data_IF_878401767987
#
_entry.id   IF_878401767987
#
_cell.length_a   1.000
_cell.length_b   1.000
_cell.length_c   1.000
_cell.angle_alpha   90.00
_cell.angle_beta   90.00
_cell.angle_gamma   90.00
#
_symmetry.space_group_name_H-M   'P 1'
#
loop_
_entity.id
_entity.type
_entity.pdbx_description
1 polymer ?
#
# COMPACT_ATOMS: atom_id res chain seq x y z
N UNK A 1 14.94 -73.12 23.21
CA UNK A 1 14.74 -73.26 23.73
C UNK A 1 14.00 -71.91 24.93
N UNK A 2 12.94 -72.20 25.19
CA UNK A 2 11.60 -73.09 24.76
C UNK A 2 10.97 -72.36 23.40
N UNK A 3 10.10 -73.46 22.63
CA UNK A 3 9.14 -73.14 22.20
C UNK A 3 7.94 -72.90 22.32
N UNK A 4 6.66 -72.80 21.65
CA UNK A 4 5.13 -73.41 22.19
C UNK A 4 4.29 -72.22 21.57
N UNK A 5 3.14 -72.17 20.80
CA UNK A 5 3.39 -73.03 19.66
C UNK A 5 1.30 -72.69 19.20
N UNK A 6 0.85 -72.43 18.57
CA UNK A 6 0.06 -72.23 17.05
C UNK A 6 -1.20 -71.65 17.91
N UNK A 7 -2.03 -71.40 16.36
CA UNK A 7 -3.44 -70.90 16.47
C UNK A 7 -3.67 -70.14 15.65
N UNK A 8 -3.85 -69.38 14.18
CA UNK A 8 -4.92 -70.70 13.34
C UNK A 8 -6.06 -70.13 13.10
N UNK A 9 -6.60 -69.58 11.83
CA UNK A 9 -7.81 -69.43 10.95
C UNK A 9 -8.41 -67.88 11.11
N UNK A 10 -8.33 -67.60 9.63
CA UNK A 10 -9.61 -67.39 8.36
C UNK A 10 -10.66 -65.41 8.75
N UNK A 11 -9.94 -64.80 8.37
CA UNK A 11 -11.12 -64.56 7.18
C UNK A 11 -12.41 -63.49 7.33
N UNK A 12 -12.34 -62.48 7.61
CA UNK A 12 -13.59 -61.56 6.50
C UNK A 12 -14.81 -61.09 7.54
N UNK A 13 -14.83 -59.83 7.86
CA UNK A 13 -16.20 -59.32 7.33
C UNK A 13 -16.52 -57.45 7.24
N UNK A 14 -16.83 -57.77 5.96
CA UNK A 14 -17.28 -56.24 5.27
C UNK A 14 -18.05 -55.81 6.60
N UNK A 15 -17.99 -54.40 7.13
CA UNK A 15 -19.45 -53.80 7.26
C UNK A 15 -18.81 -52.19 6.97
N UNK A 16 -20.05 -51.80 6.03
CA UNK A 16 -20.48 -50.54 5.72
C UNK A 16 -21.27 -50.29 6.56
N UNK A 17 -20.18 -48.69 7.21
CA UNK A 17 -21.53 -47.90 7.71
C UNK A 17 -21.02 -46.49 7.20
N UNK A 18 -21.78 -46.34 6.10
CA UNK A 18 -22.49 -44.88 5.76
C UNK A 18 -22.78 -43.71 7.22
N UNK A 19 -21.50 -42.95 7.03
CA UNK A 19 -22.71 -41.36 7.41
C UNK A 19 -21.78 -40.16 6.91
N UNK A 20 -22.66 -40.14 6.22
CA UNK A 20 -23.19 -38.74 5.54
C UNK A 20 -24.19 -37.83 6.67
N UNK A 21 -24.29 -36.90 7.23
CA UNK A 21 -25.52 -35.95 7.42
C UNK A 21 -24.23 -34.33 7.70
N UNK A 22 -24.09 -33.60 7.00
CA UNK A 22 -25.06 -32.45 6.84
C UNK A 22 -25.37 -31.67 8.46
N UNK A 23 -24.67 -30.61 8.02
CA UNK A 23 -24.92 -29.58 8.47
C UNK A 23 -25.06 -28.84 9.80
N UNK A 24 -23.66 -27.99 10.16
CA UNK A 24 -24.15 -26.80 11.08
C UNK A 24 -23.22 -25.67 10.56
N UNK A 25 -23.89 -25.14 9.42
CA UNK A 25 -23.27 -23.51 8.79
C UNK A 25 -23.13 -22.87 10.35
N UNK A 26 -21.94 -22.62 10.33
CA UNK A 26 -21.63 -21.51 11.49
C UNK A 26 -21.85 -20.06 10.33
N UNK A 27 -22.88 -19.00 9.36
CA UNK A 27 -22.86 -18.14 9.30
C UNK A 27 -22.39 -17.04 10.52
N UNK A 28 -21.36 -16.92 10.75
CA UNK A 28 -21.08 -15.62 11.31
C UNK A 28 -21.06 -14.10 10.35
N UNK A 29 -22.05 -14.01 10.72
CA UNK A 29 -22.83 -12.66 10.42
C UNK A 29 -22.26 -11.32 11.52
N UNK A 30 -21.93 -10.82 10.98
CA UNK A 30 -21.47 -9.24 11.00
C UNK A 30 -21.17 -8.58 12.51
N UNK A 31 -19.96 -8.07 12.82
CA UNK A 31 -19.57 -7.05 12.91
C UNK A 31 -18.93 -6.08 11.73
N UNK A 32 -19.29 -5.30 11.08
CA UNK A 32 -18.17 -4.37 10.16
C UNK A 32 -17.74 -3.70 11.27
N UNK A 33 -16.24 -4.56 11.62
CA UNK A 33 -14.88 -3.80 11.88
C UNK A 33 -14.42 -3.74 10.51
N UNK A 34 -14.27 -2.19 10.05
CA UNK A 34 -13.59 -1.91 9.19
C UNK A 34 -12.38 -2.51 9.34
N UNK A 35 -12.00 -3.41 8.48
CA UNK A 35 -10.46 -4.59 8.49
C UNK A 35 -9.71 -3.65 8.28
N UNK A 36 -8.89 -3.10 9.32
CA UNK A 36 -7.67 -2.54 9.46
C UNK A 36 -6.69 -2.90 8.52
N UNK A 37 -6.80 -2.34 7.22
CA UNK A 37 -6.02 -2.89 5.84
C UNK A 37 -4.98 -2.67 6.28
N UNK A 38 -3.84 -3.24 7.14
CA UNK A 38 -2.51 -2.27 6.68
C UNK A 38 -1.42 -2.13 5.71
N UNK A 39 -0.57 -1.59 5.94
CA UNK A 39 -0.16 -1.33 4.66
C UNK A 39 0.12 -2.62 3.70
N UNK A 40 0.55 -2.91 2.59
CA UNK A 40 0.99 -3.70 1.81
C UNK A 40 2.76 -4.13 2.18
N UNK A 41 2.66 -5.80 2.07
CA UNK A 41 3.98 -6.19 2.60
C UNK A 41 4.77 -5.50 1.63
N UNK A 42 4.69 -5.10 0.58
CA UNK A 42 5.87 -4.78 -0.07
C UNK A 42 6.24 -2.90 0.61
N UNK A 43 5.33 -2.52 0.58
CA UNK A 43 5.70 -0.91 1.42
C UNK A 43 6.07 -1.16 2.55
N UNK A 44 5.93 -2.37 3.36
CA UNK A 44 6.28 -2.67 4.56
C UNK A 44 8.32 -3.23 4.34
N UNK A 45 8.47 -3.53 3.28
CA UNK A 45 9.88 -3.89 2.73
C UNK A 45 10.82 -3.04 2.68
N UNK A 46 9.70 -2.05 1.74
CA UNK A 46 10.33 -0.64 1.47
C UNK A 46 11.18 -0.03 3.00
N UNK A 47 9.97 0.43 3.71
CA UNK A 47 10.40 1.12 4.92
C UNK A 47 11.77 -0.32 5.83
N UNK A 48 11.68 -1.19 5.73
CA UNK A 48 12.60 -1.62 6.52
C UNK A 48 14.14 -1.56 5.62
N UNK A 49 14.10 -1.36 4.12
CA UNK A 49 15.07 -0.99 3.71
C UNK A 49 15.52 0.29 3.56
N UNK A 50 14.54 1.58 3.36
CA UNK A 50 15.05 2.62 4.11
C UNK A 50 15.40 2.35 5.40
N UNK A 51 15.14 2.57 6.42
CA UNK A 51 15.71 2.33 7.66
C UNK A 51 16.65 1.80 7.84
N UNK A 52 17.50 0.17 7.12
CA UNK A 52 18.59 -0.05 7.04
C UNK A 52 19.28 0.40 6.46
N UNK A 53 19.07 1.04 5.41
CA UNK A 53 19.96 1.97 4.59
C UNK A 53 20.59 3.50 5.30
N UNK A 54 19.51 4.00 6.42
CA UNK A 54 19.43 5.25 7.02
C UNK A 54 20.84 4.39 8.20
N UNK A 55 20.82 3.44 8.83
CA UNK A 55 21.18 3.06 10.18
C UNK A 55 22.97 2.55 9.84
N UNK A 56 22.84 2.07 8.42
CA UNK A 56 24.10 1.55 7.81
C UNK A 56 25.08 3.06 7.28
N UNK A 57 24.10 4.16 6.63
CA UNK A 57 24.96 5.22 6.26
C UNK A 57 25.08 6.16 7.44
N UNK A 58 24.34 6.00 8.22
CA UNK A 58 24.63 7.00 9.94
C UNK A 58 26.27 6.80 10.37
N UNK A 59 26.05 5.53 10.82
CA UNK A 59 27.37 5.54 10.80
C UNK A 59 28.48 5.41 10.24
N UNK A 60 28.78 5.58 8.98
CA UNK A 60 29.95 6.34 8.18
C UNK A 60 29.96 7.66 8.11
N UNK A 61 28.99 8.10 7.38
CA UNK A 61 28.84 9.26 6.74
C UNK A 61 28.54 10.44 8.05
N UNK A 62 28.96 11.32 8.05
CA UNK A 62 28.18 12.74 8.82
C UNK A 62 27.48 13.25 8.08
N UNK A 63 26.77 13.99 8.96
CA UNK A 63 25.23 14.48 9.09
C UNK A 63 25.20 15.01 8.65
N UNK A 64 25.91 16.11 7.90
CA UNK A 64 25.31 16.86 6.42
C UNK A 64 25.43 15.90 4.95
N UNK A 65 26.61 14.79 5.28
CA UNK A 65 26.31 14.34 3.80
C UNK A 65 25.12 13.24 3.94
N UNK A 66 24.49 12.66 5.07
CA UNK A 66 23.61 11.99 5.43
C UNK A 66 22.36 12.89 5.30
N UNK A 67 22.51 14.13 5.41
CA UNK A 67 21.25 14.90 5.02
C UNK A 67 20.77 15.16 3.62
N UNK A 68 22.31 14.85 3.54
CA UNK A 68 21.80 15.35 1.42
C UNK A 68 21.54 14.24 1.01
N UNK A 69 21.74 12.76 1.43
CA UNK A 69 21.67 11.59 1.33
C UNK A 69 20.20 11.26 1.15
N UNK A 70 19.43 11.90 2.38
CA UNK A 70 17.82 12.12 2.70
C UNK A 70 17.26 12.77 1.51
N UNK A 71 17.61 13.63 1.54
CA UNK A 71 17.00 14.30 0.71
C UNK A 71 16.60 14.19 -1.32
N UNK A 72 17.89 13.83 -1.52
CA UNK A 72 18.21 12.45 -2.90
C UNK A 72 17.50 11.41 -2.66
N UNK A 73 17.05 10.79 -1.49
CA UNK A 73 16.43 9.40 -1.93
C UNK A 73 14.91 9.97 -1.90
N UNK A 74 14.20 10.85 -1.16
CA UNK A 74 13.26 11.35 -1.09
C UNK A 74 12.85 11.80 -2.58
N UNK A 75 13.81 12.86 -2.82
CA UNK A 75 13.75 13.55 -4.06
C UNK A 75 13.44 12.33 -5.75
N UNK A 76 13.95 11.05 -5.31
CA UNK A 76 14.01 10.42 -6.43
C UNK A 76 13.13 9.20 -6.55
N UNK A 77 12.79 8.49 -5.23
CA UNK A 77 12.54 7.52 -5.02
C UNK A 77 10.51 8.26 -4.96
N UNK A 78 10.49 9.40 -4.60
CA UNK A 78 8.91 9.56 -4.03
C UNK A 78 7.71 9.86 -5.70
N UNK A 79 8.83 10.97 -6.08
CA UNK A 79 8.12 11.01 -7.63
C UNK A 79 8.46 9.99 -8.73
N UNK A 80 9.42 9.13 -8.53
CA UNK A 80 9.07 7.48 -9.03
C UNK A 80 7.86 6.92 -9.04
N UNK A 81 8.14 6.50 -7.35
CA UNK A 81 6.73 5.70 -6.58
C UNK A 81 5.40 6.21 -6.95
N UNK A 82 4.83 7.74 -7.25
CA UNK A 82 4.00 8.59 -7.69
C UNK A 82 3.48 8.47 -8.92
N UNK A 83 4.83 8.11 -10.01
CA UNK A 83 4.62 8.16 -11.49
C UNK A 83 4.47 6.30 -11.93
N UNK A 84 4.40 5.18 -10.65
CA UNK A 84 3.67 4.33 -11.02
C UNK A 84 2.50 4.16 -10.92
N UNK A 85 1.83 4.65 -10.10
CA UNK A 85 0.44 4.54 -10.17
C UNK A 85 -0.26 5.44 -11.42
N UNK A 86 0.62 5.78 -12.09
CA UNK A 86 -0.47 6.28 -13.11
C UNK A 86 0.28 5.36 -14.41
N UNK A 87 1.26 4.34 -14.14
CA UNK A 87 1.31 2.89 -15.24
C UNK A 87 0.14 2.32 -15.31
N UNK A 88 -0.30 1.93 -14.25
CA UNK A 88 -1.96 1.34 -13.77
C UNK A 88 -2.78 1.76 -14.61
N UNK A 89 -3.81 0.57 -14.73
CA UNK A 89 -5.19 0.64 -15.75
C UNK A 89 -5.85 0.13 -15.09
N UNK A 90 -7.10 0.53 -14.82
CA UNK A 90 -8.52 0.23 -14.40
C UNK A 90 -8.23 -0.70 -12.94
N UNK A 91 -8.02 0.24 -12.13
CA UNK A 91 -7.77 0.43 -10.99
C UNK A 91 -9.21 0.22 -10.24
N UNK A 92 -9.76 -0.83 -9.89
CA UNK A 92 -10.67 -1.16 -9.04
C UNK A 92 -10.48 -0.03 -7.48
N UNK A 93 -12.10 0.27 -6.96
CA UNK A 93 -12.09 1.09 -5.69
C UNK A 93 -11.22 0.26 -4.75
N UNK A 94 -11.25 -0.92 -4.13
CA UNK A 94 -10.79 -1.71 -3.28
C UNK A 94 -8.97 -1.40 -3.33
N UNK A 95 -8.68 -1.66 -4.94
CA UNK A 95 -7.18 -1.41 -4.64
C UNK A 95 -6.82 0.05 -4.65
N UNK A 96 -7.92 0.80 -4.83
CA UNK A 96 -7.55 2.88 -4.45
C UNK A 96 -7.57 2.61 -3.09
N UNK A 97 -8.11 1.92 -2.13
CA UNK A 97 -8.21 1.92 -1.06
C UNK A 97 -6.89 1.69 -0.13
N UNK A 98 -6.38 0.40 -0.97
CA UNK A 98 -5.28 -0.30 -0.28
C UNK A 98 -4.13 0.69 -0.80
N UNK A 99 -3.65 1.25 -1.62
CA UNK A 99 -2.97 2.25 -2.07
C UNK A 99 -2.99 3.68 -1.40
N UNK A 100 -3.56 3.98 -1.35
CA UNK A 100 -3.92 5.07 0.27
C UNK A 100 -3.31 4.66 1.36
N UNK A 101 -3.50 3.25 1.68
CA UNK A 101 -2.97 3.08 3.00
C UNK A 101 -1.02 3.03 3.12
N UNK A 102 -0.93 2.55 1.77
CA UNK A 102 0.55 2.28 1.16
C UNK A 102 1.17 3.69 1.24
N UNK A 103 0.01 4.65 0.76
CA UNK A 103 0.54 6.07 0.33
C UNK A 103 0.88 6.98 1.67
N UNK A 104 -0.02 6.90 2.68
CA UNK A 104 -0.09 7.16 4.19
C UNK A 104 1.20 6.74 5.18
N UNK A 105 1.22 5.02 4.77
CA UNK A 105 2.47 4.60 5.37
C UNK A 105 3.98 4.43 4.83
N UNK A 106 3.95 4.69 3.69
CA UNK A 106 5.23 5.79 3.36
C UNK A 106 5.68 7.01 3.32
N UNK A 107 4.30 8.06 3.28
CA UNK A 107 4.60 9.17 4.65
C UNK A 107 5.29 9.33 5.23
N UNK A 108 4.60 8.51 6.36
CA UNK A 108 5.33 8.48 7.67
C UNK A 108 6.37 7.96 7.66
N UNK A 109 6.97 6.89 6.86
CA UNK A 109 7.96 6.00 6.87
C UNK A 109 8.80 7.58 6.78
N UNK A 110 8.65 8.75 5.88
CA UNK A 110 9.54 9.38 5.13
C UNK A 110 9.42 10.66 5.75
N UNK A 111 8.93 10.38 7.08
CA UNK A 111 8.42 11.91 7.71
C UNK A 111 9.18 11.50 8.93
N UNK A 112 9.11 10.28 9.17
CA UNK A 112 10.44 10.01 10.28
C UNK A 112 11.31 9.41 10.32
N UNK A 113 11.90 8.91 9.11
CA UNK A 113 13.05 8.36 8.71
C UNK A 113 14.14 9.47 9.35
N UNK A 114 14.32 10.89 8.85
CA UNK A 114 15.51 11.42 9.92
C UNK A 114 16.11 11.29 11.36
N UNK A 115 14.57 11.14 11.45
CA UNK A 115 14.84 11.03 13.39
C UNK A 115 14.89 9.25 13.73
N UNK A 116 15.07 8.35 12.61
CA UNK A 116 15.13 6.67 12.82
C UNK A 116 16.24 6.80 13.43
N UNK A 117 16.32 5.36 14.56
CA UNK A 117 16.85 5.18 15.84
C UNK A 117 17.70 6.66 16.59
N UNK A 118 17.10 8.07 16.26
CA UNK A 118 18.37 8.87 17.13
C UNK A 118 17.33 10.33 16.94
N UNK A 119 16.69 10.44 17.79
CA UNK A 119 15.45 11.77 17.89
C UNK A 119 15.87 13.16 17.37
N UNK A 120 17.14 13.21 17.97
CA UNK A 120 17.93 14.36 18.06
C UNK A 120 18.98 14.41 17.08
N UNK A 121 19.41 13.28 15.90
CA UNK A 121 20.15 13.56 15.02
C UNK A 121 20.34 15.14 14.29
N UNK A 122 18.68 15.57 14.59
CA UNK A 122 18.83 16.81 13.46
C UNK A 122 17.66 17.77 14.37
N UNK A 123 17.72 18.82 14.25
CA UNK A 123 17.39 20.37 14.61
C UNK A 123 15.98 20.48 13.68
N UNK A 124 14.87 20.94 13.59
CA UNK A 124 13.64 20.88 13.35
C UNK A 124 14.11 21.61 11.90
N UNK A 125 14.92 22.81 12.27
CA UNK A 125 15.07 24.13 11.24
C UNK A 125 15.87 23.48 10.31
N UNK A 126 16.57 22.53 10.56
CA UNK A 126 17.50 21.93 9.78
C UNK A 126 16.71 20.71 8.25
N UNK A 127 15.49 20.61 8.70
CA UNK A 127 14.39 19.54 8.42
C UNK A 127 13.74 20.20 7.55
N UNK A 128 13.52 21.33 7.48
CA UNK A 128 12.08 22.07 6.93
C UNK A 128 12.38 21.97 5.20
N UNK A 129 13.18 21.69 4.66
CA UNK A 129 12.92 21.58 3.09
C UNK A 129 12.59 20.23 2.83
N UNK A 130 13.43 19.18 3.67
CA UNK A 130 12.97 17.50 3.09
C UNK A 130 11.70 17.40 3.68
N UNK A 131 11.23 17.89 5.04
CA UNK A 131 9.74 17.93 4.96
C UNK A 131 8.78 18.32 4.24
N UNK A 132 8.90 20.03 3.89
CA UNK A 132 8.35 20.39 2.71
C UNK A 132 7.92 19.54 1.72
N UNK A 133 9.20 18.86 0.92
CA UNK A 133 9.53 17.97 0.28
C UNK A 133 8.53 17.10 0.07
N UNK A 134 8.89 16.14 1.09
CA UNK A 134 8.21 14.75 1.75
C UNK A 134 6.51 15.15 1.59
N UNK A 135 6.27 15.88 2.24
CA UNK A 135 4.79 16.23 2.27
C UNK A 135 4.38 17.05 0.58
N UNK A 136 4.77 17.80 0.06
CA UNK A 136 4.41 18.30 -1.00
C UNK A 136 4.12 17.07 -2.10
N UNK A 137 5.16 16.14 -2.07
CA UNK A 137 4.99 14.96 -2.91
C UNK A 137 3.56 13.99 -2.95
N UNK A 138 3.90 13.69 -1.39
CA UNK A 138 2.77 12.76 -0.99
C UNK A 138 1.43 13.52 -1.23
N UNK A 139 1.33 15.33 -0.90
CA UNK A 139 0.29 15.54 -1.05
C UNK A 139 -0.30 15.71 -2.57
N UNK A 140 0.25 15.65 -3.47
CA UNK A 140 0.09 15.59 -4.82
C UNK A 140 -0.31 13.75 -5.56
N UNK A 141 0.05 13.09 -4.53
CA UNK A 141 -0.11 11.71 -4.72
C UNK A 141 -1.76 11.09 -4.35
N UNK A 142 -2.12 11.87 -2.98
CA UNK A 142 -2.94 11.83 -1.80
C UNK A 142 -4.02 12.47 -2.86
N UNK A 143 -4.06 13.76 -3.19
CA UNK A 143 -5.11 14.16 -4.08
C UNK A 143 -5.35 13.04 -5.32
N UNK A 144 -4.55 12.59 -6.16
CA UNK A 144 -4.98 12.12 -7.16
C UNK A 144 -5.73 10.65 -6.95
N UNK A 145 -5.19 10.35 -5.46
CA UNK A 145 -5.91 8.78 -5.01
C UNK A 145 -7.45 9.21 -4.47
N UNK A 146 -7.65 10.36 -4.37
CA UNK A 146 -8.74 10.85 -3.79
C UNK A 146 -9.88 11.51 -4.91
N UNK A 147 -9.26 11.27 -5.76
CA UNK A 147 -10.36 11.18 -6.99
C UNK A 147 -10.93 10.28 -7.75
N UNK A 148 -10.11 9.55 -7.62
CA UNK A 148 -9.81 8.03 -7.81
C UNK A 148 -10.57 6.79 -6.58
N UNK A 149 -10.79 7.60 -5.53
CA UNK A 149 -11.96 7.32 -4.85
C UNK A 149 -13.74 7.35 -5.03
N UNK A 150 -13.71 8.19 -6.17
CA UNK A 150 -14.60 8.57 -6.77
C UNK A 150 -15.38 7.75 -7.49
N UNK A 151 -16.61 7.08 -8.16
CA UNK A 151 -17.05 6.49 -9.30
C UNK A 151 -16.45 7.44 -10.55
N UNK A 152 -15.47 7.00 -11.87
CA UNK A 152 -15.79 8.16 -12.95
C UNK A 152 -17.43 8.07 -13.68
N UNK A 153 -17.83 7.60 -14.14
CA UNK A 153 -19.20 8.00 -14.01
C UNK A 153 -20.27 8.62 -12.94
N UNK A 154 -19.87 9.10 -11.91
CA UNK A 154 -20.67 10.02 -10.86
C UNK A 154 -19.91 11.47 -11.42
N UNK A 155 -21.10 12.40 -11.56
CA UNK A 155 -20.98 14.19 -11.72
C UNK A 155 -20.23 14.37 -10.81
N UNK A 156 -20.33 13.73 -9.48
CA UNK A 156 -18.85 14.30 -8.68
C UNK A 156 -18.08 13.93 -8.31
N UNK A 157 -17.28 13.22 -9.66
CA UNK A 157 -15.91 13.10 -9.92
C UNK A 157 -15.20 13.99 -10.25
N UNK A 158 -15.91 14.85 -11.67
CA UNK A 158 -15.08 16.07 -11.71
C UNK A 158 -15.20 17.40 -10.85
N UNK A 159 -16.12 17.45 -9.86
CA UNK A 159 -16.11 18.57 -8.80
C UNK A 159 -15.05 18.10 -7.70
N UNK A 160 -15.09 16.76 -7.38
CA UNK A 160 -14.02 16.58 -6.53
C UNK A 160 -12.21 17.07 -7.36
N UNK A 161 -12.10 16.39 -8.29
CA UNK A 161 -11.36 16.64 -9.46
C UNK A 161 -10.58 18.68 -9.04
N UNK A 162 -11.98 19.24 -9.38
CA UNK A 162 -11.55 20.85 -9.39
C UNK A 162 -11.22 20.85 -8.00
N UNK A 163 -12.11 20.16 -6.71
CA UNK A 163 -11.98 20.74 -5.14
C UNK A 163 -10.50 20.03 -4.88
N UNK A 164 -10.47 19.35 -5.45
CA UNK A 164 -8.74 18.77 -4.93
C UNK A 164 -7.46 18.74 -5.47
N UNK A 165 -7.83 19.38 -6.53
CA UNK A 165 -6.47 19.68 -7.70
C UNK A 165 -5.86 21.06 -8.02
N UNK A 166 -4.58 21.41 -7.17
CA UNK A 166 -4.37 22.97 -7.29
C UNK A 166 -4.11 23.25 -8.60
N UNK A 167 -4.95 24.61 -8.51
CA UNK A 167 -5.17 25.23 -10.28
C UNK A 167 -4.36 25.59 -10.79
N UNK A 168 -3.04 24.91 -10.96
CA UNK A 168 -1.36 24.78 -11.59
C UNK A 168 -1.20 23.98 -12.41
N UNK A 169 -2.20 22.83 -11.40
CA UNK A 169 -1.73 21.46 -11.87
C UNK A 169 -3.11 20.93 -12.23
N UNK A 170 -4.29 21.42 -13.01
CA UNK A 170 -5.43 21.75 -13.09
C UNK A 170 -5.50 21.54 -15.10
N UNK A 171 -5.09 20.05 -15.51
CA UNK A 171 -4.91 19.91 -17.16
C UNK A 171 -5.53 18.96 -17.67
N UNK A 172 -6.15 19.33 -19.03
CA UNK A 172 -7.15 18.10 -19.22
C UNK A 172 -6.00 16.86 -19.68
N UNK A 173 -4.43 17.08 -19.43
CA UNK A 173 -3.90 15.63 -19.90
C UNK A 173 -3.70 14.89 -18.06
N UNK A 174 -3.83 15.40 -17.42
CA UNK A 174 -4.15 14.90 -15.53
C UNK A 174 -5.45 14.60 -15.38
N UNK A 175 -6.26 15.02 -15.91
CA UNK A 175 -7.61 14.49 -15.53
C UNK A 175 -7.61 13.37 -16.63
N UNK A 176 -7.40 13.12 -17.95
CA UNK A 176 -7.80 12.32 -18.82
C UNK A 176 -6.93 10.96 -18.05
N UNK A 177 -5.28 11.33 -17.69
CA UNK A 177 -4.80 10.27 -17.30
C UNK A 177 -5.59 9.73 -15.59
N UNK A 178 -6.24 10.06 -15.08
CA UNK A 178 -7.27 9.79 -13.94
C UNK A 178 -8.08 8.76 -14.35
N UNK A 179 -8.68 9.65 -15.50
CA UNK A 179 -10.00 8.48 -16.17
C UNK A 179 -9.13 7.36 -16.80
N UNK A 180 -8.39 7.39 -17.60
CA UNK A 180 -7.49 6.41 -17.83
C UNK A 180 -7.19 4.88 -16.90
N UNK A 181 -6.76 5.39 -15.82
CA UNK A 181 -6.47 4.93 -14.28
C UNK A 181 -7.59 4.14 -13.88
N UNK A 182 -8.93 4.60 -14.23
CA UNK A 182 -10.28 3.78 -14.10
C UNK A 182 -10.70 3.07 -14.91
N UNK A 183 -10.43 2.77 -15.97
CA UNK A 183 -10.16 2.23 -17.09
C UNK A 183 -11.07 2.40 -18.28
N UNK A 184 -11.30 3.76 -18.12
CA UNK A 184 -12.64 4.20 -19.78
C UNK A 184 -11.21 4.81 -20.83
N UNK A 185 -11.47 4.66 -21.72
CA UNK A 185 -10.65 5.17 -22.87
C UNK A 185 -10.88 6.59 -23.13
N UNK A 186 -9.98 7.55 -23.59
CA UNK A 186 -10.08 8.55 -23.90
C UNK A 186 -10.95 9.69 -24.97
N UNK A 187 -11.18 7.89 -25.56
CA UNK A 187 -12.02 8.51 -26.56
C UNK A 187 -13.84 8.22 -25.67
N UNK A 188 -13.81 7.53 -24.77
CA UNK A 188 -15.34 8.16 -24.13
C UNK A 188 -15.38 8.84 -23.02
N UNK A 189 -14.12 10.29 -23.19
CA UNK A 189 -13.83 11.00 -22.05
C UNK A 189 -14.23 12.24 -23.33
N UNK A 190 -15.61 12.35 -23.38
CA UNK A 190 -16.43 13.57 -24.22
C UNK A 190 -16.97 14.62 -23.50
N UNK A 191 -16.76 15.90 -23.39
CA UNK A 191 -17.36 16.89 -22.83
C UNK A 191 -19.07 16.70 -23.04
#
# INVERSE_FOLDING_TARGET
>A
MQEYVHGGFMNNSNNNSNNRNNNSTAISNETGEAMVQDESQLIRAVSRVLHSMLLTTSAVLPHTTLRFLLDKVAASFIPRYTNTLYKLRGVSMDEVGVLRMDSAALEKTFLSLPYYNDANRYQSTQLSNYMRLVRREFDQLNRALKVLQVDVYADTFMEVYYEVTLPENRSIQNFVRLVELKGRKREQVRP
#
